data_IF_976215876767
#
_entry.id   IF_976215876767
#
_cell.length_a   1.000
_cell.length_b   1.000
_cell.length_c   1.000
_cell.angle_alpha   90.00
_cell.angle_beta   90.00
_cell.angle_gamma   90.00
#
_symmetry.space_group_name_H-M   'P 1'
#
loop_
_entity.id
_entity.type
_entity.pdbx_description
1 polymer ?
#
# COMPACT_ATOMS: atom_id res chain seq x y z
N UNK A 1 14.99 1.63 5.04
CA UNK A 1 13.90 0.62 5.18
C UNK A 1 12.62 1.15 5.61
N UNK A 2 11.21 1.34 4.97
CA UNK A 2 10.06 2.14 5.11
C UNK A 2 9.64 1.33 6.48
N UNK A 3 9.28 2.27 7.74
CA UNK A 3 9.44 1.76 9.03
C UNK A 3 7.49 1.85 8.58
N UNK A 4 6.91 0.72 10.03
CA UNK A 4 5.45 0.51 9.91
C UNK A 4 4.91 1.93 10.49
N UNK A 5 4.04 2.89 9.70
CA UNK A 5 3.30 3.24 10.14
C UNK A 5 2.49 3.25 11.58
N UNK A 6 2.32 4.33 12.00
CA UNK A 6 0.95 4.18 13.95
C UNK A 6 -0.01 4.85 13.36
N UNK A 7 -0.84 4.66 13.77
CA UNK A 7 -2.22 5.04 13.93
C UNK A 7 -3.07 4.62 12.57
N UNK A 8 -2.57 3.63 11.93
CA UNK A 8 -3.63 3.00 10.45
C UNK A 8 -4.87 3.11 10.94
N UNK A 9 -5.78 3.24 10.35
CA UNK A 9 -7.38 3.49 10.36
C UNK A 9 -7.95 1.85 10.07
N UNK A 10 -8.68 1.36 10.76
CA UNK A 10 -9.33 -0.03 10.66
C UNK A 10 -10.45 0.57 9.75
N UNK A 11 -10.50 0.88 8.85
CA UNK A 11 -11.52 1.72 7.19
C UNK A 11 -11.25 1.22 6.17
N UNK A 12 -12.19 0.95 4.88
CA UNK A 12 -11.56 0.87 3.55
C UNK A 12 -11.31 1.93 3.06
N UNK A 13 -10.06 1.39 1.94
CA UNK A 13 -9.31 2.61 1.33
C UNK A 13 -8.44 1.69 0.44
N UNK A 14 -7.72 2.82 0.11
CA UNK A 14 -6.52 2.65 -1.32
C UNK A 14 -5.13 3.33 -0.72
N UNK A 15 -4.40 2.25 -0.82
CA UNK A 15 -2.73 2.98 -0.46
C UNK A 15 -1.75 2.28 -0.88
N UNK A 16 -0.73 3.46 -1.19
CA UNK A 16 0.44 3.64 -2.28
C UNK A 16 1.75 3.16 -1.42
N UNK A 17 2.55 2.61 -1.75
CA UNK A 17 3.60 2.77 -1.34
C UNK A 17 4.83 3.48 -2.26
N UNK A 18 5.70 4.06 -1.83
CA UNK A 18 5.91 5.50 -2.49
C UNK A 18 7.81 4.81 -2.50
N UNK A 19 8.60 5.31 -3.23
CA UNK A 19 10.47 4.74 -3.33
C UNK A 19 11.08 6.21 -3.42
N UNK A 20 12.27 6.25 -3.13
CA UNK A 20 12.86 8.01 -2.48
C UNK A 20 12.70 8.99 -3.65
N UNK A 21 12.24 8.43 -4.37
CA UNK A 21 11.85 9.75 -6.00
C UNK A 21 10.70 9.92 -5.79
N UNK A 22 9.87 9.86 -4.52
CA UNK A 22 8.42 10.00 -4.43
C UNK A 22 7.34 9.73 -5.67
N UNK A 23 7.93 8.55 -6.42
CA UNK A 23 6.80 8.18 -7.19
C UNK A 23 6.30 6.10 -6.15
N UNK A 24 4.76 6.46 -7.08
CA UNK A 24 4.38 5.13 -6.34
C UNK A 24 4.66 3.96 -7.30
N UNK A 25 5.33 3.24 -6.52
CA UNK A 25 5.77 1.84 -7.08
C UNK A 25 4.63 0.31 -6.48
N UNK A 26 4.14 1.08 -6.12
CA UNK A 26 2.81 -0.13 -5.89
C UNK A 26 1.60 0.59 -5.35
N UNK A 27 0.35 0.34 -5.08
CA UNK A 27 -0.82 0.81 -5.76
C UNK A 27 -2.20 -0.75 -5.06
N UNK A 28 -2.42 -0.76 -3.80
CA UNK A 28 -3.16 -1.54 -3.50
C UNK A 28 -4.90 -1.02 -2.72
N UNK A 29 -5.66 -1.69 -2.78
CA UNK A 29 -7.41 -1.63 -1.84
C UNK A 29 -7.44 -2.50 -0.67
N UNK A 30 -7.64 -2.07 0.58
CA UNK A 30 -8.19 -2.75 1.62
C UNK A 30 -9.71 -2.31 2.17
N UNK A 31 -9.89 -3.42 2.49
CA UNK A 31 -11.12 -3.47 3.12
C UNK A 31 -11.08 -3.07 4.85
N UNK A 32 -9.71 -3.43 5.36
CA UNK A 32 -9.37 -2.46 6.64
C UNK A 32 -7.87 -2.11 6.24
N UNK A 33 -7.52 -0.57 6.02
CA UNK A 33 -6.12 -0.52 6.35
C UNK A 33 -5.22 -0.59 7.16
N UNK A 34 -5.61 -0.79 8.09
CA UNK A 34 -4.80 -0.91 9.66
C UNK A 34 -4.73 -2.93 9.27
N UNK A 35 -5.33 -3.65 8.65
CA UNK A 35 -4.82 -5.06 8.78
C UNK A 35 -3.87 -5.08 7.07
N UNK A 36 -4.39 -4.75 6.35
CA UNK A 36 -3.72 -4.76 5.00
C UNK A 36 -2.38 -4.54 5.07
N UNK A 37 -2.05 -3.24 5.66
CA UNK A 37 -0.97 -2.26 5.73
C UNK A 37 0.38 -3.02 6.57
N UNK A 38 -0.97 -3.57 7.75
CA UNK A 38 0.52 -3.87 8.70
C UNK A 38 1.11 -5.72 7.93
N UNK A 39 0.21 -6.12 7.09
CA UNK A 39 0.56 -7.21 6.61
C UNK A 39 1.55 -7.47 5.58
N UNK A 40 2.48 -6.30 5.76
CA UNK A 40 3.85 -6.38 4.78
C UNK A 40 4.80 -6.14 5.88
N UNK A 41 4.72 -5.55 7.02
CA UNK A 41 5.90 -5.28 8.29
C UNK A 41 5.26 -6.63 9.19
N UNK A 42 5.62 -8.10 8.51
CA UNK A 42 5.36 -9.33 8.90
C UNK A 42 7.18 -9.62 9.11
N UNK A 43 7.42 -10.93 9.55
CA UNK A 43 9.10 -11.48 9.14
C UNK A 43 9.13 -11.27 7.58
N UNK A 44 10.14 -10.88 6.79
CA UNK A 44 10.33 -10.96 5.89
C UNK A 44 10.68 -12.25 5.27
N UNK A 45 11.21 -13.19 5.43
CA UNK A 45 11.21 -14.71 5.09
C UNK A 45 9.44 -15.07 5.03
N UNK A 46 8.64 -14.39 5.82
CA UNK A 46 7.23 -14.91 5.29
C UNK A 46 6.89 -13.93 4.63
N UNK A 47 7.62 -13.32 3.70
CA UNK A 47 6.65 -12.48 2.46
C UNK A 47 6.82 -12.93 0.81
N UNK A 48 6.33 -12.57 0.08
CA UNK A 48 6.31 -13.62 -1.17
C UNK A 48 7.57 -12.68 -1.63
N UNK A 49 8.46 -13.05 -2.57
CA UNK A 49 9.98 -12.52 -2.89
C UNK A 49 9.62 -11.28 -3.71
N UNK A 50 8.16 -10.88 -4.66
CA UNK A 50 7.66 -9.79 -5.42
C UNK A 50 7.47 -8.67 -4.41
N UNK A 51 7.18 -9.14 -3.00
CA UNK A 51 6.32 -8.08 -1.97
C UNK A 51 7.75 -7.84 -1.16
N UNK A 52 8.67 -8.42 -0.94
CA UNK A 52 9.70 -8.36 -0.18
C UNK A 52 10.98 -7.23 -0.94
N UNK A 53 10.33 -7.75 -2.40
CA UNK A 53 11.45 -6.84 -3.04
C UNK A 53 10.64 -5.40 -3.21
N UNK A 54 9.58 -5.03 -3.25
CA UNK A 54 8.86 -4.20 -3.28
C UNK A 54 8.80 -3.08 -2.16
N UNK A 55 9.02 -4.08 -1.29
CA UNK A 55 9.57 -3.36 0.50
C UNK A 55 10.66 -2.68 0.35
N UNK A 56 11.49 -3.53 0.05
CA UNK A 56 13.02 -2.84 0.13
C UNK A 56 13.14 -1.58 -0.69
N UNK A 57 12.64 -1.54 -1.48
CA UNK A 57 12.49 -0.26 -2.34
C UNK A 57 11.39 1.06 -1.73
N UNK A 58 9.98 0.71 -0.74
CA UNK A 58 9.67 1.39 -0.61
C UNK A 58 10.53 2.34 0.46
N UNK A 59 9.66 3.27 0.57
CA UNK A 59 10.50 4.82 1.75
C UNK A 59 9.36 4.97 2.70
N UNK A 60 8.12 4.99 1.91
CA UNK A 60 6.61 5.13 2.44
C UNK A 60 5.83 5.08 2.14
N UNK A 61 4.72 5.23 3.04
CA UNK A 61 3.20 4.17 2.44
C UNK A 61 2.45 5.61 2.83
N UNK A 62 1.52 5.61 1.83
CA UNK A 62 0.39 6.55 2.21
C UNK A 62 -0.96 5.84 1.56
N UNK A 63 -2.49 6.45 2.45
CA UNK A 63 -3.47 6.07 2.08
C UNK A 63 -4.57 7.07 2.29
N UNK A 64 -5.65 6.58 1.55
CA UNK A 64 -6.61 7.46 1.51
C UNK A 64 -7.98 6.21 1.91
N UNK A 65 -8.22 7.38 2.93
CA UNK A 65 -10.02 6.37 3.04
C UNK A 65 -11.37 6.55 2.64
N UNK A 66 -11.83 5.93 2.31
CA UNK A 66 -13.07 5.67 1.38
C UNK A 66 -14.48 5.23 2.45
N UNK A 67 -15.58 5.11 1.79
CA UNK A 67 -16.75 4.71 2.67
C UNK A 67 -16.98 3.48 2.14
N UNK A 68 -16.54 2.82 1.72
CA UNK A 68 -16.76 1.20 0.98
C UNK A 68 -15.77 0.84 0.46
N UNK A 69 -15.77 -0.88 0.00
CA UNK A 69 -14.96 -1.39 -0.63
C UNK A 69 -15.14 -1.18 -1.84
N UNK A 70 -16.09 -0.37 -2.15
CA UNK A 70 -16.39 -0.61 -4.30
C UNK A 70 -15.28 1.04 -4.30
N UNK A 71 -15.89 1.70 -3.68
CA UNK A 71 -14.80 3.11 -3.41
C UNK A 71 -13.87 2.85 -3.43
N UNK A 72 -12.80 1.91 -2.50
CA UNK A 72 -11.86 1.26 -2.62
C UNK A 72 -11.02 0.54 -3.57
N UNK A 73 -11.98 0.22 -4.53
CA UNK A 73 -11.63 -0.47 -5.48
C UNK A 73 -11.71 0.39 -7.09
N UNK A 74 -12.45 1.18 -7.10
CA UNK A 74 -12.76 2.57 -8.20
C UNK A 74 -11.24 3.20 -8.27
N UNK A 75 -10.97 3.90 -6.73
CA UNK A 75 -10.01 4.62 -6.57
C UNK A 75 -8.20 3.89 -6.70
N UNK A 76 -7.98 2.61 -6.14
CA UNK A 76 -6.71 2.30 -6.62
C UNK A 76 -7.24 1.62 -8.29
N UNK A 77 -7.72 1.57 -8.97
CA UNK A 77 -8.06 1.13 -10.01
C UNK A 77 -7.04 2.75 -11.29
N UNK A 78 -8.15 4.09 -10.58
CA UNK A 78 -7.94 5.37 -11.18
C UNK A 78 -6.20 5.49 -10.94
N UNK A 79 -5.71 5.41 -9.55
CA UNK A 79 -4.34 5.67 -8.89
C UNK A 79 -3.36 4.46 -10.07
N UNK A 80 -3.44 3.28 -10.07
CA UNK A 80 -3.31 2.46 -10.74
C UNK A 80 -2.69 2.99 -12.64
N UNK A 81 -3.71 3.51 -13.05
CA UNK A 81 -3.81 4.37 -14.33
C UNK A 81 -2.86 5.64 -14.11
N UNK A 82 -3.11 6.32 -13.18
CA UNK A 82 -2.55 7.24 -13.62
C UNK A 82 -0.71 6.89 -12.85
N UNK A 83 -0.42 6.23 -11.90
CA UNK A 83 0.74 5.83 -11.52
C UNK A 83 1.35 4.87 -11.94
N UNK A 84 0.75 4.11 -12.90
CA UNK A 84 1.40 2.39 -13.38
C UNK A 84 2.90 2.37 -12.73
N UNK A 85 2.35 1.61 -11.39
CA UNK A 85 3.20 1.63 -10.36
C UNK A 85 3.79 0.09 -10.82
N UNK A 86 5.44 -0.29 -10.71
CA UNK A 86 6.01 -1.28 -10.97
C UNK A 86 5.70 -2.63 -10.44
N UNK A 87 5.16 -2.33 -9.41
CA UNK A 87 4.60 -3.82 -8.70
C UNK A 87 3.61 -4.35 -8.51
#
# INVERSE_FOLDING_TARGET
MIERPLHIPDAPGSYQFYNRESQAIYVGKARSLKNRISSYFVNPERLHERTRQMMRNAVRVEWIQVNSELDALLLEHSLIKTHQPKY
#
